data_IF_307979368542
#
_entry.id   IF_307979368542
#
_cell.length_a   1.000
_cell.length_b   1.000
_cell.length_c   1.000
_cell.angle_alpha   90.00
_cell.angle_beta   90.00
_cell.angle_gamma   90.00
#
_symmetry.space_group_name_H-M   'P 1'
#
loop_
_entity.id
_entity.type
_entity.pdbx_description
1 polymer ?
#
# COMPACT_ATOMS: atom_id res chain seq x y z
N UNK A 1 -9.52 -6.40 -12.12
CA UNK A 1 -9.60 -7.52 -11.77
C UNK A 1 -10.16 -8.27 -12.54
N UNK A 2 -11.65 -8.19 -13.19
CA UNK A 2 -12.45 -9.00 -13.66
C UNK A 2 -11.95 -9.62 -15.10
N UNK A 3 -10.93 -8.36 -15.84
CA UNK A 3 -10.29 -8.81 -17.02
C UNK A 3 -8.92 -9.71 -16.54
N UNK A 4 -8.39 -9.59 -15.65
CA UNK A 4 -7.00 -10.44 -15.35
C UNK A 4 -7.91 -12.03 -15.25
N UNK A 5 -8.92 -11.91 -14.53
CA UNK A 5 -9.46 -13.83 -14.55
C UNK A 5 -9.88 -13.91 -16.01
N UNK A 6 -10.63 -13.09 -16.24
CA UNK A 6 -10.78 -13.28 -17.72
C UNK A 6 -10.29 -13.88 -18.94
N UNK A 7 -8.83 -12.52 -18.72
CA UNK A 7 -7.42 -12.82 -19.47
C UNK A 7 -7.21 -14.04 -19.24
N UNK A 8 -6.81 -14.81 -18.09
CA UNK A 8 -6.12 -15.62 -17.39
C UNK A 8 -6.72 -16.84 -18.14
N UNK A 9 -8.59 -16.76 -17.86
CA UNK A 9 -9.14 -18.33 -18.27
C UNK A 9 -9.43 -18.15 -20.04
N UNK A 10 -9.18 -17.11 -20.49
CA UNK A 10 -9.20 -17.40 -22.10
C UNK A 10 -7.75 -17.85 -22.66
N UNK A 11 -6.42 -17.19 -21.97
CA UNK A 11 -5.10 -17.02 -22.46
C UNK A 11 -4.24 -18.27 -21.79
N UNK A 12 -4.83 -18.66 -20.76
CA UNK A 12 -4.03 -19.83 -19.50
C UNK A 12 -3.32 -18.51 -18.48
N UNK A 13 -1.94 -18.86 -18.11
CA UNK A 13 -2.01 -18.54 -16.68
C UNK A 13 -0.78 -17.65 -17.10
N UNK A 14 -0.25 -17.40 -18.29
CA UNK A 14 0.98 -16.73 -18.92
C UNK A 14 0.16 -16.01 -20.19
N UNK A 15 0.37 -14.85 -20.39
CA UNK A 15 -0.43 -14.28 -21.27
C UNK A 15 0.37 -12.79 -21.44
N UNK A 16 0.53 -12.46 -22.74
CA UNK A 16 0.97 -11.38 -23.16
C UNK A 16 -0.34 -9.99 -22.96
N UNK A 17 0.03 -8.93 -22.31
CA UNK A 17 -0.84 -7.78 -22.14
C UNK A 17 -0.09 -6.20 -22.45
N UNK A 18 -0.30 -5.33 -23.13
CA UNK A 18 0.24 -4.27 -23.28
C UNK A 18 -0.60 -3.23 -22.34
N UNK A 19 0.41 -2.72 -21.07
CA UNK A 19 -0.05 -1.75 -20.30
C UNK A 19 0.48 -0.42 -20.75
N UNK A 20 0.26 1.01 -21.03
CA UNK A 20 0.71 1.97 -20.85
C UNK A 20 0.70 2.81 -19.35
N UNK A 21 2.22 3.10 -19.81
CA UNK A 21 3.29 3.62 -20.39
C UNK A 21 4.18 2.35 -20.05
N UNK A 22 3.95 1.44 -19.47
CA UNK A 22 5.26 0.19 -19.47
C UNK A 22 5.33 -0.81 -20.31
N UNK A 23 4.41 -0.67 -21.42
CA UNK A 23 4.98 -0.92 -22.74
C UNK A 23 4.08 -2.80 -22.72
N UNK A 24 4.83 -3.51 -23.43
CA UNK A 24 4.67 -4.87 -23.15
C UNK A 24 4.95 -5.64 -22.09
N UNK A 25 3.84 -6.60 -21.63
CA UNK A 25 4.11 -7.15 -20.10
C UNK A 25 3.44 -8.75 -20.60
N UNK A 26 4.24 -9.25 -19.48
CA UNK A 26 4.05 -10.45 -19.46
C UNK A 26 3.06 -10.80 -17.63
N UNK A 27 1.79 -11.26 -17.78
CA UNK A 27 1.30 -11.50 -16.70
C UNK A 27 1.54 -12.83 -16.45
N UNK A 28 1.76 -13.03 -15.40
CA UNK A 28 1.76 -14.77 -14.65
C UNK A 28 0.55 -14.66 -13.35
N UNK A 29 -0.11 -15.97 -13.58
CA UNK A 29 -1.11 -16.44 -12.55
C UNK A 29 -0.96 -17.56 -12.25
N UNK A 30 0.36 -18.41 -12.27
CA UNK A 30 0.47 -19.40 -12.06
C UNK A 30 1.47 -19.18 -10.38
N UNK A 31 1.46 -20.05 -9.56
CA UNK A 31 2.00 -19.50 -7.66
C UNK A 31 3.70 -20.29 -7.85
N UNK A 32 4.09 -21.13 -9.00
CA UNK A 32 5.37 -21.44 -9.18
C UNK A 32 6.49 -20.65 -9.91
N UNK A 33 5.42 -20.62 -11.47
CA UNK A 33 6.12 -19.14 -11.86
C UNK A 33 6.47 -17.75 -11.10
N UNK A 34 5.48 -17.50 -10.36
CA UNK A 34 5.46 -16.08 -9.74
C UNK A 34 6.49 -16.18 -8.37
N UNK A 35 6.96 -17.23 -7.80
CA UNK A 35 7.41 -17.53 -6.90
C UNK A 35 9.45 -17.54 -7.78
N UNK A 36 9.62 -18.53 -9.12
CA UNK A 36 10.45 -18.28 -9.82
C UNK A 36 11.29 -16.84 -10.23
N UNK A 37 10.05 -15.86 -10.26
CA UNK A 37 10.08 -14.22 -10.87
C UNK A 37 10.63 -13.43 -9.76
N UNK A 38 9.47 -13.83 -8.33
CA UNK A 38 9.68 -12.74 -7.44
C UNK A 38 10.81 -13.51 -6.49
N UNK A 39 11.71 -14.42 -6.79
CA UNK A 39 12.87 -14.75 -6.03
C UNK A 39 14.26 -14.96 -6.70
N UNK A 40 13.89 -14.83 -8.08
CA UNK A 40 15.19 -14.66 -9.05
C UNK A 40 15.99 -14.03 -8.50
N UNK A 41 17.68 -14.01 -9.51
CA UNK A 41 18.86 -12.72 -9.39
C UNK A 41 18.39 -11.67 -9.38
N UNK A 42 18.83 -10.52 -8.47
CA UNK A 42 18.31 -9.60 -8.33
C UNK A 42 18.85 -8.53 -9.73
N UNK A 43 19.81 -8.74 -10.38
CA UNK A 43 20.50 -8.43 -11.74
C UNK A 43 19.84 -8.43 -12.40
N UNK A 44 18.51 -9.55 -12.34
CA UNK A 44 18.04 -9.79 -13.73
C UNK A 44 16.64 -9.88 -13.90
N UNK A 45 16.02 -9.40 -12.35
CA UNK A 45 14.78 -8.96 -12.28
C UNK A 45 14.42 -7.28 -11.46
N UNK A 46 14.63 -6.61 -12.29
CA UNK A 46 15.01 -4.78 -11.63
C UNK A 46 13.24 -4.67 -11.44
N UNK A 47 12.70 -4.54 -10.07
CA UNK A 47 11.84 -3.67 -10.01
C UNK A 47 11.54 -2.28 -9.71
N UNK A 48 12.92 -1.54 -9.14
CA UNK A 48 12.99 -0.31 -9.18
C UNK A 48 12.97 -0.26 -10.89
N UNK A 49 13.78 -0.46 -11.70
CA UNK A 49 13.54 0.12 -13.21
C UNK A 49 12.25 -0.06 -13.83
N UNK A 50 11.53 -1.38 -13.47
CA UNK A 50 9.87 -1.02 -13.52
C UNK A 50 8.96 0.05 -13.09
N UNK A 51 9.79 0.40 -11.77
CA UNK A 51 8.48 1.74 -10.97
C UNK A 51 9.54 2.93 -11.55
N UNK A 52 10.57 3.04 -11.75
CA UNK A 52 10.98 4.46 -11.98
C UNK A 52 10.30 5.44 -12.65
N UNK A 53 9.91 5.32 -13.74
CA UNK A 53 9.18 5.92 -14.69
C UNK A 53 8.15 6.44 -14.33
N UNK A 54 7.54 5.95 -13.23
CA UNK A 54 6.07 6.34 -12.51
C UNK A 54 6.44 7.23 -10.91
N UNK A 55 7.34 6.49 -10.14
CA UNK A 55 7.23 6.67 -8.66
C UNK A 55 8.75 8.02 -8.77
N UNK A 56 9.79 7.95 -9.58
CA UNK A 56 10.81 8.84 -9.54
C UNK A 56 10.38 10.37 -9.30
N UNK A 57 9.58 10.75 -10.57
CA UNK A 57 8.96 12.46 -10.01
C UNK A 57 8.50 12.51 -9.26
N UNK A 58 7.86 11.69 -8.19
CA UNK A 58 7.01 11.63 -6.85
C UNK A 58 7.91 11.30 -6.09
N UNK A 59 8.83 10.59 -5.56
CA UNK A 59 9.56 9.89 -4.44
C UNK A 59 10.81 9.89 -4.76
N UNK A 60 11.32 10.61 -5.50
CA UNK A 60 12.47 10.96 -5.94
C UNK A 60 13.64 10.08 -6.51
N UNK A 61 15.27 10.32 -6.79
CA UNK A 61 15.42 9.59 -7.33
C UNK A 61 16.36 7.94 -6.52
N UNK A 62 16.40 8.52 -5.00
CA UNK A 62 17.22 7.64 -4.39
C UNK A 62 15.86 6.90 -3.40
N UNK A 63 14.63 6.90 -3.37
CA UNK A 63 13.81 6.43 -2.62
C UNK A 63 14.17 4.67 -2.71
N UNK A 64 13.65 3.52 -2.23
CA UNK A 64 13.49 2.85 -1.68
C UNK A 64 13.05 1.89 -3.01
N UNK A 65 11.77 2.19 -3.91
CA UNK A 65 11.28 1.95 -4.39
C UNK A 65 11.49 1.77 -6.25
N UNK A 66 12.47 2.60 -6.56
CA UNK A 66 13.19 2.83 -8.01
C UNK A 66 14.77 2.76 -7.27
N UNK A 67 14.96 2.05 -6.39
CA UNK A 67 16.10 1.42 -6.62
C UNK A 67 16.67 0.15 -6.76
N UNK A 68 17.57 -0.73 -7.50
CA UNK A 68 17.48 -1.81 -7.97
C UNK A 68 18.86 -2.60 -6.94
N UNK A 69 19.24 -4.07 -6.83
CA UNK A 69 20.06 -4.47 -6.63
C UNK A 69 21.08 -4.18 -5.43
N UNK A 70 22.43 -4.09 -5.06
CA UNK A 70 23.01 -3.80 -3.68
C UNK A 70 22.17 -2.48 -3.35
N UNK A 71 22.20 -1.19 -4.18
CA UNK A 71 21.76 0.13 -3.60
C UNK A 71 20.60 -0.54 -2.66
N UNK A 72 19.58 -0.89 -3.19
CA UNK A 72 18.18 -1.19 -2.99
C UNK A 72 18.37 -2.19 -1.60
N UNK A 73 18.84 -3.36 -1.54
CA UNK A 73 19.22 -4.20 -0.50
C UNK A 73 19.87 -3.20 0.69
N UNK A 74 20.83 -2.58 0.46
CA UNK A 74 21.21 -1.96 1.60
C UNK A 74 20.29 -0.91 1.93
N UNK A 75 19.97 0.14 1.17
CA UNK A 75 18.82 1.08 1.55
C UNK A 75 17.43 0.10 2.51
N UNK A 76 16.86 -0.77 2.10
CA UNK A 76 16.35 -1.34 2.26
C UNK A 76 16.82 -1.98 3.82
N UNK A 77 18.01 -2.32 4.19
CA UNK A 77 18.44 -2.98 5.48
C UNK A 77 18.15 -1.84 6.72
N UNK A 78 18.33 -0.73 6.19
CA UNK A 78 18.41 0.47 6.67
C UNK A 78 17.21 1.17 7.40
N UNK A 79 16.08 0.38 6.39
CA UNK A 79 14.70 0.94 6.52
C UNK A 79 13.99 0.01 7.55
N UNK A 80 13.99 -1.31 7.55
CA UNK A 80 13.84 -2.31 8.10
C UNK A 80 13.85 -2.13 9.67
N UNK A 81 14.51 -1.49 10.56
CA UNK A 81 14.06 -1.77 12.20
C UNK A 81 13.00 -0.54 12.40
N UNK A 82 12.81 0.13 12.09
CA UNK A 82 11.59 0.85 12.26
C UNK A 82 10.05 -0.02 12.24
N UNK A 83 10.01 -0.89 11.30
CA UNK A 83 8.74 -1.67 11.02
C UNK A 83 8.63 -3.07 10.91
N UNK A 84 10.04 -3.99 12.48
CA UNK A 84 9.77 -5.19 12.39
C UNK A 84 9.93 -5.23 14.51
N UNK A 85 9.11 -5.97 15.25
CA UNK A 85 9.36 -6.66 16.47
C UNK A 85 8.54 -5.79 16.85
N UNK A 86 9.36 -5.05 18.35
CA UNK A 86 8.92 -4.50 19.42
C UNK A 86 8.60 -3.26 18.94
N UNK A 87 9.25 -2.53 17.87
CA UNK A 87 8.79 -1.29 17.17
C UNK A 87 7.21 -1.12 16.82
N UNK A 88 6.40 -1.85 15.97
CA UNK A 88 5.90 -2.05 15.83
C UNK A 88 4.16 -2.03 16.92
N UNK A 89 4.52 -2.77 17.92
CA UNK A 89 4.08 -3.09 19.29
C UNK A 89 3.45 -1.14 19.70
N UNK A 90 4.41 -0.45 19.63
CA UNK A 90 4.62 0.94 19.81
C UNK A 90 3.80 1.81 19.34
N UNK A 91 3.23 1.30 17.73
CA UNK A 91 2.66 2.32 17.10
C UNK A 91 1.00 1.30 17.44
N UNK A 92 0.64 0.81 18.09
CA UNK A 92 -0.75 0.56 18.70
C UNK A 92 -1.80 0.97 19.21
N UNK A 93 -1.03 2.15 19.82
CA UNK A 93 -1.70 2.84 21.12
C UNK A 93 -1.54 3.99 19.86
N UNK A 94 -0.96 4.49 19.31
CA UNK A 94 -1.09 5.76 18.10
C UNK A 94 -2.08 5.25 17.53
N UNK A 95 -2.45 4.35 16.71
CA UNK A 95 -3.49 3.56 15.91
C UNK A 95 -4.76 3.59 16.50
N UNK A 96 -4.47 3.14 17.50
CA UNK A 96 -6.37 3.20 18.36
C UNK A 96 -6.35 4.91 19.13
N UNK A 97 -5.51 5.43 19.23
CA UNK A 97 -5.85 7.27 19.57
C UNK A 97 -6.51 7.79 18.57
N UNK A 98 -5.63 7.78 17.04
CA UNK A 98 -6.22 8.25 15.75
C UNK A 98 -7.59 7.62 15.18
N UNK A 99 -7.59 5.99 15.76
CA UNK A 99 -8.97 5.69 15.06
C UNK A 99 -10.48 6.37 16.07
N UNK A 100 -9.97 6.47 17.72
CA UNK A 100 -10.97 6.75 18.38
C UNK A 100 -11.54 7.95 18.01
N UNK A 101 -10.78 9.22 17.79
CA UNK A 101 -10.49 10.59 17.80
C UNK A 101 -11.51 10.26 16.49
N UNK A 102 -11.26 9.47 15.37
CA UNK A 102 -11.71 9.73 14.32
C UNK A 102 -13.04 9.21 13.95
N UNK A 103 -13.18 8.36 14.91
CA UNK A 103 -15.07 7.64 14.94
C UNK A 103 -16.00 7.99 15.81
N UNK A 104 -15.19 8.94 16.45
CA UNK A 104 -16.09 10.12 17.23
C UNK A 104 -16.72 10.82 16.66
N UNK A 105 -16.00 11.47 15.69
CA UNK A 105 -16.55 12.23 14.90
C UNK A 105 -17.90 12.03 13.45
N UNK A 106 -18.51 10.38 13.58
CA UNK A 106 -18.58 10.12 12.52
C UNK A 106 -20.05 10.19 13.09
N UNK A 107 -20.92 10.65 12.16
CA UNK A 107 -22.25 10.95 12.41
C UNK A 107 -23.37 9.81 11.66
N UNK A 108 -24.15 9.39 13.37
CA UNK A 108 -25.11 8.61 13.17
C UNK A 108 -26.46 8.73 12.08
N UNK A 109 -27.23 7.79 11.18
CA UNK A 109 -27.49 7.95 10.30
C UNK A 109 -27.34 8.48 9.25
N UNK A 110 -26.26 8.67 9.29
CA UNK A 110 -25.92 9.62 7.48
C UNK A 110 -24.94 8.59 6.94
N UNK A 111 -24.95 8.68 5.70
CA UNK A 111 -24.12 8.44 4.87
C UNK A 111 -22.52 8.51 5.31
N UNK A 112 -21.55 7.70 5.62
CA UNK A 112 -19.90 7.84 5.41
C UNK A 112 -19.10 7.24 4.46
N UNK A 113 -18.64 8.18 3.81
CA UNK A 113 -17.59 7.36 3.00
C UNK A 113 -16.46 6.82 3.74
N UNK A 114 -16.06 5.58 4.05
CA UNK A 114 -14.66 4.89 4.29
C UNK A 114 -13.67 5.43 3.94
N UNK A 115 -13.26 5.45 2.42
CA UNK A 115 -12.32 6.10 1.85
C UNK A 115 -11.69 7.15 2.46
N UNK A 116 -12.68 8.24 2.74
CA UNK A 116 -12.34 9.49 3.09
C UNK A 116 -11.84 9.23 4.66
N UNK A 117 -12.58 8.86 5.93
CA UNK A 117 -12.14 8.52 7.11
C UNK A 117 -10.85 7.59 6.99
N UNK A 118 -10.37 6.23 6.76
CA UNK A 118 -9.66 5.26 6.87
C UNK A 118 -8.57 6.57 6.20
N UNK A 119 -8.48 6.96 4.83
CA UNK A 119 -7.63 8.31 4.69
C UNK A 119 -7.02 9.31 5.84
N UNK A 120 -7.93 9.77 6.62
CA UNK A 120 -8.10 11.09 7.98
C UNK A 120 -7.23 9.98 9.00
N UNK A 121 -7.98 8.86 9.27
CA UNK A 121 -6.73 7.99 9.99
C UNK A 121 -5.17 7.47 10.21
N UNK A 122 -5.42 6.64 8.69
CA UNK A 122 -3.80 6.38 8.18
C UNK A 122 -2.60 7.11 7.88
N UNK A 123 -3.55 8.79 7.38
CA UNK A 123 -2.70 9.90 7.55
C UNK A 123 -1.89 10.01 8.72
N UNK A 124 -2.51 10.05 9.75
CA UNK A 124 -2.34 10.74 10.94
C UNK A 124 -1.44 9.57 11.64
N UNK A 125 -2.10 8.91 11.56
CA UNK A 125 -1.20 7.62 11.83
C UNK A 125 0.75 7.06 11.68
N UNK A 126 0.52 7.24 10.13
CA UNK A 126 2.24 7.49 9.71
C UNK A 126 2.52 9.11 9.89
N UNK A 127 1.94 10.26 9.75
CA UNK A 127 2.48 11.08 10.12
C UNK A 127 3.41 11.30 11.82
N UNK A 128 2.38 10.61 13.23
CA UNK A 128 3.00 10.70 14.28
C UNK A 128 4.10 9.15 14.28
N UNK A 129 3.85 8.32 13.23
CA UNK A 129 4.64 7.30 13.16
C UNK A 129 5.83 7.71 12.75
N UNK A 130 6.17 8.67 11.46
CA UNK A 130 7.13 8.92 10.80
C UNK A 130 8.00 10.38 11.62
N UNK A 131 6.97 11.26 12.19
CA UNK A 131 8.21 12.43 12.74
C UNK A 131 7.41 12.31 14.02
N UNK A 132 7.09 11.33 14.58
CA UNK A 132 6.66 11.36 16.61
C UNK A 132 5.15 12.34 16.67
N UNK A 133 4.84 12.24 17.98
CA UNK A 133 3.81 13.26 18.72
C UNK A 133 4.32 14.86 18.49
N UNK A 134 3.80 15.55 17.85
CA UNK A 134 3.46 17.00 17.89
C UNK A 134 2.79 17.19 16.53
N UNK A 135 2.64 18.66 16.86
CA UNK A 135 2.20 19.68 16.06
C UNK A 135 3.23 20.98 15.76
N UNK A 136 3.34 20.94 14.25
CA UNK A 136 3.85 21.95 13.94
C UNK A 136 3.68 22.56 12.68
N UNK A 137 3.06 24.11 12.27
CA UNK A 137 2.94 24.62 11.23
C UNK A 137 3.48 23.63 10.03
N UNK A 138 4.50 23.28 10.27
CA UNK A 138 5.27 22.38 8.49
C UNK A 138 4.91 20.84 8.82
N UNK A 139 4.62 20.32 9.86
CA UNK A 139 3.80 19.19 9.81
C UNK A 139 2.19 19.54 8.93
N UNK A 140 1.79 20.40 9.71
CA UNK A 140 -0.40 20.78 9.19
C UNK A 140 0.21 21.27 7.75
N UNK A 141 0.83 21.75 7.11
CA UNK A 141 1.24 22.30 5.48
C UNK A 141 1.35 20.88 4.96
N UNK A 142 2.58 19.91 5.40
CA UNK A 142 2.84 18.76 4.61
C UNK A 142 1.73 17.96 4.24
N UNK A 143 0.98 17.36 5.83
CA UNK A 143 -0.45 16.85 5.46
C UNK A 143 -1.05 17.58 4.16
N UNK A 144 -1.50 18.84 4.14
CA UNK A 144 -2.08 19.10 3.25
C UNK A 144 -1.69 19.31 1.53
N UNK A 145 -0.45 19.17 1.87
CA UNK A 145 0.45 18.99 0.34
C UNK A 145 0.50 17.33 0.32
N UNK A 146 0.60 16.46 0.79
CA UNK A 146 0.29 14.71 0.81
C UNK A 146 -0.55 14.79 0.16
N UNK A 147 -1.93 15.00 0.50
CA UNK A 147 -3.23 14.75 -0.17
C UNK A 147 -3.51 15.45 -1.15
N UNK A 148 -2.70 16.48 -1.89
CA UNK A 148 -2.98 16.59 -3.20
C UNK A 148 -1.75 16.32 -3.92
N UNK A 149 -0.92 15.39 -3.41
CA UNK A 149 0.38 14.71 -4.16
C UNK A 149 -0.11 13.22 -4.06
N UNK A 150 -1.12 12.38 -3.11
CA UNK A 150 -1.46 11.37 -3.71
C UNK A 150 -2.89 11.48 -4.19
N UNK A 151 -3.79 12.18 -4.49
CA UNK A 151 -4.43 12.54 -5.18
C UNK A 151 -4.42 12.63 -6.68
N UNK A 152 -3.75 12.27 -7.61
CA UNK A 152 -3.33 12.34 -8.82
C UNK A 152 -4.41 11.84 -9.78
N UNK A 153 -5.17 12.58 -10.31
CA UNK A 153 -6.12 12.23 -11.14
C UNK A 153 -5.95 11.89 -13.17
N UNK A 154 -6.46 11.04 -13.49
CA UNK A 154 -6.41 9.88 -14.97
C UNK A 154 -5.29 11.20 -15.51
N UNK A 155 -5.65 12.48 -15.71
CA UNK A 155 -4.83 13.84 -16.25
C UNK A 155 -4.00 14.04 -15.70
N UNK A 156 -3.72 14.05 -14.31
CA UNK A 156 -2.57 14.39 -13.92
C UNK A 156 -1.25 13.29 -13.99
N UNK A 157 -1.77 12.06 -14.45
CA UNK A 157 -1.09 10.94 -15.12
C UNK A 157 -0.54 10.65 -15.99
N UNK A 158 -0.99 11.77 -17.29
CA UNK A 158 -0.23 12.07 -18.74
C UNK A 158 1.10 13.10 -18.29
N UNK A 159 1.67 13.21 -17.43
CA UNK A 159 2.70 13.88 -16.82
C UNK A 159 3.72 12.84 -16.98
N UNK A 160 3.26 11.54 -16.50
CA UNK A 160 4.03 10.63 -16.60
C UNK A 160 4.88 10.05 -17.88
N UNK A 161 4.09 10.88 -19.16
CA UNK A 161 3.84 10.01 -20.23
C UNK A 161 4.24 11.09 -21.34
N UNK A 162 4.12 12.46 -20.52
CA UNK A 162 4.48 13.61 -21.36
C UNK A 162 4.84 14.57 -20.21
N UNK A 163 6.31 14.57 -20.16
CA UNK A 163 6.81 15.66 -19.14
C UNK A 163 6.61 17.56 -19.65
N UNK A 164 6.20 17.25 -20.76
CA UNK A 164 7.02 18.85 -21.08
C UNK A 164 5.17 20.04 -21.20
N UNK A 165 4.26 18.62 -20.55
CA UNK A 165 2.90 19.31 -20.19
C UNK A 165 3.08 20.28 -18.62
N UNK A 166 4.27 19.56 -18.11
CA UNK A 166 4.64 20.47 -16.89
C UNK A 166 4.09 21.73 -16.96
N UNK A 167 4.75 22.47 -17.96
CA UNK A 167 4.11 24.12 -18.01
C UNK A 167 2.69 24.24 -17.99
N UNK A 168 1.79 23.35 -18.24
CA UNK A 168 0.30 23.71 -18.37
C UNK A 168 -0.37 23.72 -16.72
N UNK A 169 -1.57 24.62 -16.36
CA UNK A 169 -2.16 23.72 -15.32
C UNK A 169 -2.93 22.30 -15.86
N UNK A 170 -3.16 21.62 -15.13
CA UNK A 170 -3.37 21.10 -13.58
C UNK A 170 -1.46 20.99 -13.30
N UNK A 171 -0.99 20.29 -14.37
CA UNK A 171 0.32 19.58 -13.97
C UNK A 171 1.57 20.94 -13.43
N UNK A 172 1.86 22.02 -13.24
CA UNK A 172 2.32 23.00 -12.81
C UNK A 172 2.06 23.10 -11.42
N UNK A 173 0.68 23.17 -11.18
CA UNK A 173 1.10 22.85 -9.39
C UNK A 173 0.62 21.73 -9.00
N UNK A 174 0.71 20.06 -9.96
CA UNK A 174 0.98 19.16 -8.86
C UNK A 174 2.91 19.34 -8.69
N UNK A 175 3.41 19.49 -10.03
CA UNK A 175 4.88 19.87 -9.50
C UNK A 175 5.04 21.01 -8.18
N UNK A 176 4.54 22.10 -8.34
CA UNK A 176 4.62 22.98 -7.21
C UNK A 176 4.50 22.01 -5.74
N UNK A 177 3.34 21.36 -5.63
CA UNK A 177 3.28 20.65 -4.47
C UNK A 177 4.44 19.72 -3.88
N UNK A 178 4.76 18.57 -5.68
CA UNK A 178 6.21 18.02 -5.10
C UNK A 178 6.97 19.02 -4.49
N UNK A 179 7.63 20.42 -5.33
CA UNK A 179 8.79 21.03 -4.62
C UNK A 179 7.86 21.34 -3.12
N UNK A 180 7.37 21.68 -2.64
CA UNK A 180 7.21 22.07 -1.65
C UNK A 180 6.83 21.09 -0.49
N UNK A 181 6.80 19.66 -0.60
CA UNK A 181 6.50 18.97 0.37
C UNK A 181 8.49 18.30 0.27
N UNK A 182 9.09 18.60 -0.75
CA UNK A 182 10.49 18.05 -0.82
C UNK A 182 11.01 19.26 0.25
N UNK A 183 10.87 20.74 0.02
CA UNK A 183 11.24 21.75 0.86
C UNK A 183 10.73 21.87 2.67
N UNK A 184 9.74 21.49 3.04
CA UNK A 184 8.84 20.97 3.92
C UNK A 184 9.72 19.64 5.02
N UNK A 185 10.05 18.82 3.32
CA UNK A 185 10.51 17.65 3.98
C UNK A 185 12.26 17.75 4.88
N UNK A 186 12.79 19.10 3.89
CA UNK A 186 14.48 19.29 4.25
C UNK A 186 14.12 19.86 5.42
N UNK A 187 13.37 20.87 5.83
CA UNK A 187 12.92 22.02 6.75
C UNK A 187 12.95 20.51 8.62
N UNK A 188 11.81 20.35 8.23
CA UNK A 188 11.56 19.09 9.32
C UNK A 188 12.89 18.23 9.48
N UNK A 189 13.81 17.60 8.61
CA UNK A 189 14.68 17.17 8.60
C UNK A 189 16.19 17.75 9.78
N UNK A 190 16.13 19.21 9.05
CA UNK A 190 17.06 19.93 9.77
C UNK A 190 16.18 20.54 11.15
N UNK A 191 15.66 20.71 11.70
CA UNK A 191 14.98 20.78 12.67
C UNK A 191 15.19 19.18 13.67
N UNK A 192 14.75 18.26 13.20
CA UNK A 192 14.99 17.23 13.68
C UNK A 192 16.40 17.05 14.33
N UNK A 193 17.69 16.86 12.91
CA UNK A 193 18.89 16.59 13.38
C UNK A 193 19.47 18.48 14.66
N UNK A 194 18.94 19.36 14.82
CA UNK A 194 19.36 19.96 15.78
C UNK A 194 18.58 19.80 17.13
N UNK A 195 17.89 18.85 17.10
CA UNK A 195 16.88 18.71 18.08
C UNK A 195 17.86 17.88 19.16
N UNK A 196 17.18 18.73 20.63
CA UNK A 196 18.49 18.63 21.97
C UNK A 196 17.96 16.48 22.19
N UNK A 197 16.76 16.42 22.15
CA UNK A 197 16.58 15.05 22.43
C UNK A 197 16.43 13.95 21.56
N UNK A 198 17.02 14.08 20.55
CA UNK A 198 16.96 13.44 19.21
C UNK A 198 17.65 11.65 19.69
N UNK A 199 17.96 11.91 20.52
CA UNK A 199 18.86 10.34 21.22
C UNK A 199 17.63 9.59 21.66
N UNK A 200 16.67 10.53 22.43
CA UNK A 200 15.67 10.10 23.23
C UNK A 200 14.80 9.51 22.11
N UNK A 201 14.79 10.17 20.97
CA UNK A 201 13.23 9.77 20.23
C UNK A 201 12.80 8.40 19.17
N UNK A 202 12.06 7.94 19.61
CA UNK A 202 11.65 6.68 18.62
C UNK A 202 11.17 6.78 17.30
N UNK A 203 10.76 7.70 17.16
CA UNK A 203 10.09 7.43 15.73
C UNK A 203 11.33 7.41 14.60
N UNK A 204 10.43 7.17 12.80
CA UNK A 204 11.29 6.72 11.90
C UNK A 204 12.24 7.62 11.57
N UNK A 205 11.97 8.82 11.21
CA UNK A 205 13.02 10.30 10.94
C UNK A 205 14.18 10.04 11.83
N UNK A 206 14.48 10.43 13.52
CA UNK A 206 14.95 10.11 14.42
C UNK A 206 15.94 8.64 14.52
N UNK A 207 15.43 7.53 14.31
CA UNK A 207 15.88 6.42 14.14
C UNK A 207 17.13 6.18 12.84
N UNK A 208 15.96 6.87 11.23
CA UNK A 208 16.93 6.57 10.22
C UNK A 208 18.20 8.32 10.49
N UNK A 209 18.15 9.24 10.89
CA UNK A 209 19.19 9.90 11.50
C UNK A 209 20.32 9.60 12.06
N UNK A 210 20.20 8.61 13.25
CA UNK A 210 21.34 7.95 14.05
C UNK A 210 21.34 6.69 13.38
N UNK A 211 20.83 6.03 12.53
CA UNK A 211 21.28 4.49 11.60
C UNK A 211 22.53 5.07 11.36
N UNK A 212 22.92 6.34 10.72
CA UNK A 212 24.34 6.29 10.12
C UNK A 212 24.27 7.68 9.31
N UNK A 213 25.65 7.99 8.82
CA UNK A 213 25.63 9.22 7.71
C UNK A 213 24.24 8.73 6.10
N UNK A 214 23.32 9.43 6.56
CA UNK A 214 22.68 9.91 5.77
C UNK A 214 22.80 11.00 5.48
N UNK A 215 22.92 11.40 3.85
CA UNK A 215 22.46 12.76 2.93
C UNK A 215 21.13 13.15 3.33
N UNK A 216 20.96 14.47 3.37
CA UNK A 216 19.59 15.12 3.56
C UNK A 216 18.71 14.87 2.40
N UNK A 217 19.15 14.33 0.86
CA UNK A 217 18.53 14.15 0.10
C UNK A 217 17.95 12.52 0.02
N UNK A 218 18.68 11.65 0.53
CA UNK A 218 18.50 10.24 1.04
C UNK A 218 17.21 10.35 2.03
N UNK A 219 17.25 10.89 3.18
CA UNK A 219 16.78 11.19 4.36
C UNK A 219 15.07 11.33 3.37
N UNK A 220 15.04 12.55 2.98
CA UNK A 220 14.04 12.83 2.35
C UNK A 220 13.51 12.13 1.27
N UNK A 221 13.70 11.23 0.18
CA UNK A 221 13.19 10.58 -0.37
C UNK A 221 12.76 9.24 0.14
N UNK A 222 13.58 8.51 1.13
CA UNK A 222 13.19 7.71 2.13
C UNK A 222 11.31 8.31 2.78
N UNK A 223 11.74 9.09 3.48
CA UNK A 223 10.67 9.76 4.38
C UNK A 223 9.51 10.06 3.50
N UNK A 224 9.79 10.53 2.14
CA UNK A 224 8.88 10.61 1.13
C UNK A 224 8.30 8.98 1.05
N UNK A 225 9.15 8.23 0.44
CA UNK A 225 8.47 6.98 0.36
C UNK A 225 7.52 5.94 1.49
N UNK A 226 7.82 6.46 2.38
CA UNK A 226 7.22 6.08 3.41
C UNK A 226 6.09 6.49 3.91
N UNK A 227 5.88 7.87 3.57
CA UNK A 227 4.66 8.61 3.83
C UNK A 227 3.48 8.20 2.66
N UNK A 228 4.08 8.31 1.51
CA UNK A 228 3.30 8.25 0.03
C UNK A 228 2.62 6.32 -0.18
N UNK A 229 3.35 5.57 0.90
CA UNK A 229 3.68 4.21 0.22
C UNK A 229 2.74 3.33 1.56
N UNK A 230 2.92 4.00 2.81
CA UNK A 230 2.08 3.45 4.07
C UNK A 230 0.47 4.12 3.78
N UNK A 231 0.32 5.29 3.44
CA UNK A 231 -0.94 5.85 4.28
C UNK A 231 -2.22 5.44 2.82
N UNK A 232 -1.68 5.84 1.60
CA UNK A 232 -2.64 5.33 0.30
C UNK A 232 -3.01 3.74 0.58
N UNK A 233 -1.87 2.90 0.64
CA UNK A 233 -2.37 1.54 0.82
C UNK A 233 -3.30 0.66 1.91
N UNK A 234 -3.05 1.04 3.05
CA UNK A 234 -3.84 0.95 4.04
C UNK A 234 -4.61 1.74 4.09
N UNK A 235 -5.13 2.93 3.83
CA UNK A 235 -6.29 3.42 3.54
C UNK A 235 -6.98 2.61 2.82
N UNK A 236 -7.19 2.43 1.81
CA UNK A 236 -7.25 0.94 0.61
C UNK A 236 -7.75 -0.38 1.15
N UNK A 237 -7.07 -0.78 1.90
CA UNK A 237 -7.11 -2.13 2.54
C UNK A 237 -8.59 -2.11 3.55
N UNK A 238 -7.90 -0.64 4.59
CA UNK A 238 -9.07 -0.92 5.62
C UNK A 238 -10.81 -0.39 4.87
N UNK A 239 -10.86 0.67 3.84
CA UNK A 239 -11.68 0.55 3.22
C UNK A 239 -12.41 -0.62 2.62
N UNK A 240 -11.91 -1.05 2.20
CA UNK A 240 -12.34 -2.43 1.97
C UNK A 240 -12.85 -3.66 3.05
N UNK A 241 -12.03 -3.34 3.96
CA UNK A 241 -12.28 -3.99 5.32
C UNK A 241 -13.74 -4.17 5.88
N UNK A 242 -14.12 -2.49 5.87
CA UNK A 242 -14.96 -1.96 6.36
C UNK A 242 -16.31 -2.04 5.20
N UNK A 243 -15.76 -2.29 4.42
CA UNK A 243 -17.44 -2.44 2.56
C UNK A 243 -17.33 -4.22 3.24
N UNK A 244 -16.79 -5.00 3.40
CA UNK A 244 -16.67 -6.17 2.89
C UNK A 244 -17.70 -6.77 4.67
N UNK A 245 -17.69 -5.94 5.77
CA UNK A 245 -17.82 -6.15 6.61
C UNK A 245 -19.52 -5.57 6.89
N UNK A 246 -19.22 -4.53 6.27
CA UNK A 246 -21.17 -4.43 6.25
C UNK A 246 -21.80 -5.03 5.35
N UNK A 247 -21.49 -5.75 4.18
CA UNK A 247 -21.88 -6.96 3.80
C UNK A 247 -22.59 -8.41 4.32
N UNK A 248 -21.40 -8.47 5.77
CA UNK A 248 -21.54 -9.71 6.18
C UNK A 248 -21.91 -9.47 7.79
N UNK A 249 -22.81 -9.26 7.89
CA UNK A 249 -22.90 -8.77 9.57
C UNK A 249 -22.82 -10.10 10.66
N UNK A 250 -22.64 -11.18 10.21
CA UNK A 250 -22.67 -12.62 10.63
C UNK A 250 -20.88 -12.37 11.39
N UNK A 251 -19.88 -11.96 10.25
CA UNK A 251 -18.90 -12.45 10.18
C UNK A 251 -18.20 -10.83 11.33
N UNK A 252 -18.95 -9.82 10.80
CA UNK A 252 -18.74 -8.52 12.24
C UNK A 252 -19.15 -8.75 12.78
N UNK A 253 -19.99 -9.80 13.72
CA UNK A 253 -20.49 -10.00 15.03
C UNK A 253 -19.16 -10.42 15.67
N UNK A 254 -19.16 -11.81 15.10
CA UNK A 254 -18.12 -13.03 15.26
C UNK A 254 -16.47 -11.90 15.26
N UNK A 255 -16.48 -11.04 14.57
CA UNK A 255 -14.89 -10.67 14.60
C UNK A 255 -15.21 -9.40 16.19
N UNK A 256 -15.84 -8.86 16.74
CA UNK A 256 -16.65 -8.01 17.47
C UNK A 256 -16.12 -8.57 18.61
N UNK A 257 -17.15 -10.17 18.71
CA UNK A 257 -17.08 -11.05 19.88
C UNK A 257 -15.24 -12.02 20.55
N UNK A 258 -14.90 -12.19 19.16
CA UNK A 258 -13.40 -12.75 19.05
C UNK A 258 -12.25 -12.07 19.07
N UNK A 259 -11.16 -13.18 19.76
CA UNK A 259 -9.87 -12.01 19.91
C UNK A 259 -9.05 -11.46 18.43
N UNK A 260 -7.88 -11.02 18.68
CA UNK A 260 -7.10 -10.50 17.92
C UNK A 260 -7.09 -11.33 16.83
N UNK A 261 -6.52 -12.32 16.60
CA UNK A 261 -6.53 -14.04 15.94
C UNK A 261 -7.41 -13.89 14.74
N UNK A 262 -8.99 -13.65 15.09
CA UNK A 262 -9.89 -13.51 14.23
C UNK A 262 -9.32 -12.43 13.34
N UNK A 263 -9.63 -11.13 14.08
CA UNK A 263 -9.13 -10.09 13.35
C UNK A 263 -7.86 -9.81 12.30
N UNK A 264 -7.09 -10.73 12.44
CA UNK A 264 -5.74 -11.44 11.50
C UNK A 264 -6.11 -11.64 10.62
N UNK A 265 -6.96 -12.72 10.68
CA UNK A 265 -7.70 -13.88 9.34
C UNK A 265 -8.71 -13.31 8.78
N UNK A 266 -9.26 -12.02 9.43
CA UNK A 266 -10.57 -10.58 8.37
C UNK A 266 -9.54 -9.98 7.85
N UNK A 267 -8.80 -9.92 8.01
CA UNK A 267 -7.39 -8.65 7.89
C UNK A 267 -6.96 -9.23 6.22
N UNK A 268 -6.62 -10.68 6.39
CA UNK A 268 -5.79 -11.44 5.71
C UNK A 268 -7.07 -11.92 4.62
N UNK A 269 -7.97 -12.26 4.85
CA UNK A 269 -8.65 -12.54 3.81
C UNK A 269 -9.51 -11.11 3.35
N UNK A 270 -9.37 -10.42 3.48
CA UNK A 270 -9.80 -9.15 2.73
C UNK A 270 -8.94 -8.52 2.06
N UNK A 271 -7.32 -8.95 2.25
CA UNK A 271 -6.33 -8.24 1.16
C UNK A 271 -6.39 -9.74 0.58
N UNK A 272 -6.66 -10.56 0.75
CA UNK A 272 -7.41 -12.06 -0.33
C UNK A 272 -8.45 -11.71 -1.74
N UNK A 273 -9.59 -11.30 -1.35
CA UNK A 273 -10.72 -10.75 -2.00
C UNK A 273 -10.59 -9.72 -2.64
N UNK A 274 -9.52 -8.62 -2.00
CA UNK A 274 -9.12 -6.99 -2.50
C UNK A 274 -8.40 -6.90 -2.16
N UNK A 275 -7.42 -7.76 -3.34
CA UNK A 275 -5.87 -6.57 -3.64
C UNK A 275 -5.68 -5.52 -3.53
N UNK A 276 -4.89 -4.72 -2.70
CA UNK A 276 -4.74 -3.19 -2.93
C UNK A 276 -4.06 -2.63 -3.76
N UNK A 277 -3.00 -3.65 -4.46
CA UNK A 277 -2.23 -3.73 -5.44
C UNK A 277 -2.08 -5.15 -6.32
N UNK A 278 -2.66 -5.41 -7.46
CA UNK A 278 -2.71 -6.45 -8.43
C UNK A 278 -1.92 -7.25 -8.58
N UNK A 279 -0.75 -6.56 -8.30
CA UNK A 279 0.60 -7.72 -8.34
C UNK A 279 2.08 -6.59 -8.52
N UNK A 280 2.74 -7.31 -8.46
CA UNK A 280 4.42 -7.23 -8.37
C UNK A 280 4.75 -6.94 -9.62
N UNK A 281 5.76 -5.71 -10.28
CA UNK A 281 6.27 -5.55 -11.34
C UNK A 281 7.87 -6.19 -11.10
N UNK A 282 8.60 -6.61 -12.77
CA UNK A 282 9.51 -6.55 -12.78
C UNK A 282 10.12 -6.98 -14.50
N UNK A 283 11.08 -5.87 -14.35
CA UNK A 283 11.46 -5.47 -15.85
C UNK A 283 12.93 -6.57 -16.18
N UNK A 284 12.92 -7.10 -16.90
CA UNK A 284 14.01 -7.92 -17.56
C UNK A 284 15.19 -7.01 -17.97
N UNK A 285 16.25 -7.43 -17.15
CA UNK A 285 17.57 -6.72 -17.62
C UNK A 285 18.15 -7.93 -18.93
N UNK A 286 17.83 -9.32 -18.83
CA UNK A 286 18.31 -10.49 -19.80
C UNK A 286 17.31 -10.78 -20.48
N UNK A 287 17.28 -12.07 -21.12
CA UNK A 287 16.57 -12.90 -21.78
C UNK A 287 16.58 -13.81 -20.95
N UNK A 288 15.12 -14.55 -20.23
CA UNK A 288 14.64 -15.53 -19.26
C UNK A 288 13.85 -16.52 -19.89
N UNK A 289 13.62 -17.51 -19.66
CA UNK A 289 13.10 -19.17 -19.92
C UNK A 289 12.17 -18.80 -18.33
N UNK A 290 10.49 -18.71 -18.68
CA UNK A 290 9.80 -18.74 -17.23
C UNK A 290 8.86 -19.73 -17.97
N UNK A 291 8.68 -21.06 -17.38
CA UNK A 291 8.06 -22.14 -17.53
C UNK A 291 8.31 -22.83 -19.44
N UNK A 292 7.46 -22.63 -20.17
CA UNK A 292 7.74 -22.93 -21.48
C UNK A 292 8.32 -21.94 -22.21
N UNK A 293 8.01 -20.73 -21.54
CA UNK A 293 8.20 -19.25 -22.78
C UNK A 293 9.54 -18.55 -22.42
N UNK A 294 10.28 -18.39 -23.41
CA UNK A 294 11.19 -17.34 -23.36
C UNK A 294 10.80 -15.96 -23.96
N UNK A 295 11.15 -15.56 -22.49
CA UNK A 295 10.90 -13.82 -22.42
C UNK A 295 12.25 -13.07 -22.74
N UNK A 296 12.24 -12.27 -23.57
CA UNK A 296 13.54 -11.00 -23.77
C UNK A 296 13.52 -10.16 -22.98
N UNK A 297 14.85 -9.64 -22.53
CA UNK A 297 15.49 -8.52 -22.17
C UNK A 297 14.45 -6.93 -22.48
N UNK A 298 14.24 -6.15 -21.70
CA UNK A 298 13.27 -4.85 -21.69
C UNK A 298 11.94 -5.36 -21.25
N UNK A 299 10.82 -6.77 -21.48
CA UNK A 299 10.04 -7.14 -21.29
C UNK A 299 9.78 -6.55 -19.49
N UNK A 300 8.50 -6.21 -18.91
CA UNK A 300 8.18 -6.04 -17.65
C UNK A 300 7.49 -7.39 -17.72
N UNK A 301 7.61 -8.33 -16.30
CA UNK A 301 6.63 -9.28 -16.01
C UNK A 301 5.59 -9.03 -14.94
N UNK A 302 4.88 -9.54 -14.93
CA UNK A 302 3.41 -8.87 -13.97
C UNK A 302 3.01 -10.52 -12.82
N UNK A 303 4.27 -10.94 -12.21
CA UNK A 303 3.30 -11.39 -11.34
C UNK A 303 1.53 -10.82 -10.25
N UNK A 304 0.60 -11.88 -10.90
CA UNK A 304 -0.68 -11.01 -10.17
C UNK A 304 -1.39 -12.07 -9.31
N UNK A 305 -1.10 -11.03 -7.77
CA UNK A 305 -1.64 -11.72 -6.59
C UNK A 305 -3.31 -11.66 -7.26
N UNK A 306 -3.90 -10.86 -7.95
CA UNK A 306 -5.56 -11.02 -7.96
C UNK A 306 -5.79 -12.08 -8.95
N UNK A 307 -4.83 -12.64 -9.50
CA UNK A 307 -5.21 -13.90 -10.30
C UNK A 307 -5.13 -15.25 -9.23
N UNK A 308 -3.87 -15.07 -8.04
CA UNK A 308 -3.87 -16.10 -7.89
C UNK A 308 -4.82 -16.41 -6.81
N UNK A 309 -5.03 -15.10 -6.32
CA UNK A 309 -6.21 -14.72 -5.23
C UNK A 309 -7.29 -15.58 -5.45
N UNK A 310 -8.05 -15.13 -6.35
CA UNK A 310 -9.23 -15.36 -7.18
C UNK A 310 -9.58 -17.35 -8.13
N UNK A 311 -7.64 -17.98 -8.20
CA UNK A 311 -8.10 -19.22 -8.44
C UNK A 311 -8.74 -20.02 -7.96
N UNK A 312 -10.11 -21.21 -8.61
CA UNK A 312 -10.07 -22.19 -7.57
C UNK A 312 -9.31 -23.19 -7.76
N UNK A 313 -8.10 -23.29 -8.22
CA UNK A 313 -7.40 -24.16 -8.08
C UNK A 313 -6.37 -23.75 -6.97
N UNK A 314 -6.37 -22.92 -6.16
CA UNK A 314 -6.06 -22.69 -5.01
C UNK A 314 -7.07 -22.36 -3.87
N UNK A 315 -7.98 -21.81 -4.16
CA UNK A 315 -8.52 -21.43 -2.66
C UNK A 315 -10.18 -21.94 -3.63
N UNK A 316 -10.59 -22.94 -2.54
CA UNK A 316 -12.38 -23.50 -2.79
C UNK A 316 -13.22 -21.42 -2.72
N UNK A 317 -14.42 -21.95 -3.39
CA UNK A 317 -14.81 -20.98 -3.48
C UNK A 317 -14.70 -19.27 -3.32
N UNK A 318 -13.48 -19.25 -4.03
CA UNK A 318 -12.34 -17.81 -4.44
C UNK A 318 -13.15 -16.53 -3.92
N UNK A 319 -14.48 -16.40 -4.46
CA UNK A 319 -15.42 -15.09 -4.86
C UNK A 319 -15.93 -14.96 -2.80
N UNK A 320 -16.00 -15.73 -2.28
CA UNK A 320 -16.50 -15.45 -1.14
C UNK A 320 -15.12 -15.00 0.08
N UNK A 321 -16.19 -14.38 1.11
CA UNK A 321 -15.52 -13.56 1.68
C UNK A 321 -15.48 -14.55 3.20
N UNK A 322 -14.36 -15.71 3.51
CA UNK A 322 -14.29 -16.36 4.28
C UNK A 322 -13.21 -16.55 5.76
N UNK A 323 -13.04 -15.70 6.60
CA UNK A 323 -11.92 -15.23 7.34
C UNK A 323 -11.67 -16.81 7.73
N UNK A 324 -12.67 -17.48 7.99
CA UNK A 324 -12.10 -18.99 8.51
C UNK A 324 -11.08 -19.77 7.69
N UNK A 325 -10.59 -19.66 6.32
CA UNK A 325 -9.78 -19.93 6.01
C UNK A 325 -8.24 -19.59 6.60
N UNK A 326 -8.19 -18.33 7.49
CA UNK A 326 -7.23 -18.01 7.60
C UNK A 326 -6.78 -18.23 9.27
N UNK A 327 -7.75 -18.88 10.11
CA UNK A 327 -7.71 -18.55 11.07
C UNK A 327 -6.78 -19.91 12.12
N UNK A 328 -6.91 -21.10 11.49
CA UNK A 328 -6.03 -21.88 12.01
C UNK A 328 -4.42 -22.51 11.07
N UNK A 329 -5.14 -21.79 9.89
CA UNK A 329 -3.34 -21.66 8.26
C UNK A 329 -3.08 -20.23 8.36
N UNK A 330 -1.51 -20.55 8.12
CA UNK A 330 -1.12 -19.20 7.55
C UNK A 330 -1.09 -19.70 6.11
N UNK A 331 -1.47 -18.72 4.96
CA UNK A 331 -1.63 -18.96 3.54
C UNK A 331 -0.44 -18.95 3.24
N UNK A 332 0.10 -19.67 2.15
CA UNK A 332 1.18 -20.53 1.47
C UNK A 332 2.24 -19.16 0.96
N UNK A 333 3.45 -18.50 0.92
CA UNK A 333 4.16 -17.60 0.62
C UNK A 333 3.43 -16.67 -1.08
N UNK A 334 3.42 -18.15 -1.83
CA UNK A 334 3.03 -17.32 -2.92
C UNK A 334 1.53 -17.73 -3.81
N UNK A 335 0.93 -18.35 -2.94
CA UNK A 335 -0.60 -18.63 -3.33
C UNK A 335 -1.63 -17.01 -2.74
N UNK A 336 -0.68 -16.67 -1.29
CA UNK A 336 -1.30 -15.64 -0.55
C UNK A 336 0.23 -14.10 -0.81
N UNK A 337 0.16 -13.52 -1.73
CA UNK A 337 1.38 -12.26 -1.86
C UNK A 337 0.61 -10.78 -1.78
N UNK A 338 -0.37 -10.70 -1.34
CA UNK A 338 -0.58 -8.64 -1.44
C UNK A 338 0.11 -7.92 -1.24
N UNK A 339 1.28 -8.44 -0.30
CA UNK A 339 2.57 -7.75 -0.21
C UNK A 339 4.00 -7.88 -0.88
N UNK A 340 3.25 -8.35 -2.36
CA UNK A 340 4.73 -9.13 -2.99
C UNK A 340 5.38 -10.04 -2.43
N UNK A 341 6.76 -10.23 -2.68
CA UNK A 341 7.42 -11.56 -2.53
C UNK A 341 8.92 -11.43 -2.70
N UNK A 342 9.84 -12.28 -2.03
CA UNK A 342 11.35 -12.09 -2.14
C UNK A 342 11.95 -10.93 -1.95
N UNK A 343 13.22 -10.51 -2.38
CA UNK A 343 13.93 -9.50 -1.53
C UNK A 343 12.84 -8.30 -1.74
N UNK A 344 12.13 -7.92 -2.26
CA UNK A 344 11.11 -6.60 -2.22
C UNK A 344 9.74 -6.86 -2.04
N UNK A 345 10.08 -8.00 -0.89
CA UNK A 345 8.17 -7.76 0.32
C UNK A 345 8.24 -6.56 0.66
N UNK A 346 7.35 -6.46 0.59
CA UNK A 346 6.85 -4.92 1.42
C UNK A 346 7.50 -4.77 2.66
N UNK A 347 8.30 -3.70 3.01
CA UNK A 347 8.60 -3.30 4.45
C UNK A 347 7.64 -3.33 5.35
N UNK A 348 6.81 -2.22 5.05
CA UNK A 348 5.86 -2.37 6.11
C UNK A 348 4.33 -3.53 5.91
N UNK A 349 4.77 -5.12 5.61
CA UNK A 349 3.48 -5.18 5.75
C UNK A 349 3.50 -5.83 7.10
N UNK A 350 3.94 -5.97 7.79
CA UNK A 350 3.93 -6.36 9.50
C UNK A 350 3.05 -5.39 10.08
N UNK A 351 3.21 -3.61 9.76
CA UNK A 351 2.70 -2.62 9.87
C UNK A 351 1.28 -2.43 9.27
N UNK A 352 1.41 -2.67 8.36
CA UNK A 352 0.15 -2.85 7.67
C UNK A 352 -0.97 -3.72 8.43
N UNK A 353 -0.89 -4.35 8.17
CA UNK A 353 -1.71 -5.90 9.22
C UNK A 353 -2.16 -5.48 10.51
N UNK A 354 -0.83 -4.72 11.55
CA UNK A 354 -1.47 -4.55 12.67
C UNK A 354 -2.23 -2.84 12.56
N UNK A 355 -1.69 -1.89 11.46
CA UNK A 355 -2.73 -1.11 11.56
C UNK A 355 -4.34 -1.54 11.77
N UNK A 356 -4.24 -2.61 10.68
CA UNK A 356 -5.94 -2.91 9.99
C UNK A 356 -6.50 -3.73 11.04
N UNK A 357 -5.82 -4.07 11.69
CA UNK A 357 -6.03 -5.33 12.69
C UNK A 357 -6.53 -4.17 14.01
N UNK A 358 -5.70 -3.30 14.80
CA UNK A 358 -6.44 -2.39 15.93
C UNK A 358 -7.24 -1.64 15.58
N UNK A 359 -7.28 -0.63 14.20
CA UNK A 359 -8.21 -0.27 13.84
C UNK A 359 -9.63 -0.45 13.46
N UNK A 360 -9.32 -1.61 12.82
CA UNK A 360 -11.17 -2.61 12.79
C UNK A 360 -11.51 -2.90 14.37
N UNK A 361 -10.67 -3.68 15.40
CA UNK A 361 -10.88 -3.66 16.41
C UNK A 361 -11.36 -2.39 16.99
N UNK A 362 -10.16 -1.28 17.24
CA UNK A 362 -11.12 0.12 18.06
C UNK A 362 -12.56 0.36 17.49
N UNK A 363 -12.81 0.22 16.09
CA UNK A 363 -14.49 0.44 15.19
C UNK A 363 -15.17 -0.32 15.75
N UNK A 364 -14.70 -1.47 15.38
CA UNK A 364 -16.02 -2.72 16.24
C UNK A 364 -16.37 -2.53 17.82
N UNK A 365 -15.62 -1.99 18.51
CA UNK A 365 -15.49 -2.14 19.80
C UNK A 365 -16.74 -0.41 20.23
N UNK A 366 -17.28 0.55 19.15
CA UNK A 366 -17.32 2.00 19.17
C UNK A 366 -18.85 1.82 18.61
N UNK A 367 -18.82 1.81 17.38
CA UNK A 367 -19.50 1.91 16.13
C UNK A 367 -20.52 0.47 15.74
N UNK A 368 -21.33 0.85 15.26
CA UNK A 368 -22.67 -0.38 14.38
C UNK A 368 -22.70 0.68 12.57
N UNK A 369 -22.58 -0.42 11.93
CA UNK A 369 -23.26 0.19 10.66
C UNK A 369 -23.42 -0.77 9.31
N UNK A 370 -24.11 -0.47 8.68
CA UNK A 370 -24.49 -1.37 7.39
C UNK A 370 -24.40 -0.46 6.33
N UNK A 371 -24.31 -1.34 5.13
CA UNK A 371 -24.47 -0.81 3.77
C UNK A 371 -24.86 0.52 3.75
N UNK A 372 -24.45 1.47 2.89
CA UNK A 372 -25.26 2.35 2.44
C UNK A 372 -25.75 2.21 0.85
N UNK A 373 -25.88 1.73 0.71
CA UNK A 373 -26.11 0.69 -0.89
C UNK A 373 -27.01 -0.41 -1.22
N UNK A 374 -27.64 -0.52 -2.22
CA UNK A 374 -27.96 -2.35 -2.48
C UNK A 374 -27.44 -3.34 -2.98
N UNK A 375 -26.09 -2.73 -3.62
CA UNK A 375 -25.07 -4.07 -4.26
C UNK A 375 -23.31 -3.95 -3.24
N UNK A 376 -23.25 -5.18 -3.12
CA UNK A 376 -21.45 -4.38 -2.76
C UNK A 376 -20.46 -3.74 -3.86
N UNK A 377 -19.44 -2.74 -3.54
CA UNK A 377 -19.02 -2.16 -4.43
C UNK A 377 -18.01 -2.56 -5.39
N UNK A 378 -17.84 -2.16 -6.41
CA UNK A 378 -17.06 -2.76 -7.50
C UNK A 378 -15.98 -2.33 -7.33
N UNK A 379 -14.23 -3.19 -7.49
CA UNK A 379 -12.96 -2.88 -7.96
C UNK A 379 -12.89 -1.72 -8.55
N UNK A 380 -12.74 -0.57 -8.89
CA UNK A 380 -11.90 0.48 -9.68
C UNK A 380 -10.25 0.48 -9.83
N UNK A 381 -9.16 0.57 -10.56
CA UNK A 381 -8.66 0.84 -11.37
C UNK A 381 -7.89 2.74 -10.45
N UNK A 382 -6.84 2.75 -9.20
CA UNK A 382 -6.32 4.26 -9.16
C UNK A 382 -5.55 4.22 -9.61
N UNK A 383 -4.82 4.67 -10.08
CA UNK A 383 -3.43 4.31 -10.36
C UNK A 383 -2.91 2.95 -10.76
N UNK A 384 -1.58 2.68 -9.41
CA UNK A 384 -1.28 1.13 -9.56
C UNK A 384 -2.32 0.16 -7.97
N UNK A 385 -3.53 1.17 -7.23
CA UNK A 385 -4.06 0.51 -6.66
C UNK A 385 -5.75 0.20 -6.77
N UNK A 386 -6.14 -0.50 -6.29
CA UNK A 386 -7.42 -1.14 -6.66
C UNK A 386 -8.79 -0.79 -5.27
N UNK A 387 -9.37 0.31 -5.90
CA UNK A 387 -10.15 0.78 -4.41
C UNK A 387 -11.62 0.43 -4.92
N UNK A 388 -12.28 0.96 -3.79
CA UNK A 388 -14.10 0.82 -3.93
C UNK A 388 -14.37 1.75 -4.85
N UNK A 389 -15.35 1.61 -5.78
CA UNK A 389 -15.42 2.07 -7.14
C UNK A 389 -16.70 3.65 -5.98
N UNK A 390 -17.04 3.72 -5.29
CA UNK A 390 -18.04 4.60 -4.90
C UNK A 390 -17.52 5.16 -3.32
N UNK A 391 -16.32 4.33 -2.58
CA UNK A 391 -15.82 4.47 -1.79
C UNK A 391 -15.65 4.17 -0.75
N UNK A 392 -16.63 3.13 -0.44
CA UNK A 392 -16.78 2.24 0.24
C UNK A 392 -17.70 3.03 1.45
N UNK A 393 -18.63 3.18 0.88
CA UNK A 393 -19.87 3.70 1.84
C UNK A 393 -20.70 2.73 2.94
N UNK A 394 -20.94 3.50 3.93
CA UNK A 394 -21.79 2.59 4.89
C UNK A 394 -22.69 3.71 5.29
N UNK A 395 -23.68 3.24 6.31
CA UNK A 395 -24.34 4.14 7.37
C UNK A 395 -23.74 3.51 9.00
N UNK A 396 -23.33 4.51 9.62
CA UNK A 396 -23.60 4.46 10.90
C UNK A 396 -24.81 4.17 11.56
N UNK A 397 -25.07 3.12 12.18
CA UNK A 397 -26.68 3.08 13.01
C UNK A 397 -26.18 2.86 14.57
N UNK A 398 -25.00 2.71 15.44
CA UNK A 398 -24.59 3.20 16.35
C UNK A 398 -23.75 4.09 16.78
#
# INVERSE_FOLDING_TARGET
VPYGRWAQRRYGDVFRMKILPLGPVVAIGDPTLIKEVLTGPAEIFHAGDSNRRFLRPVLGSRGVLVLDEDEHMATRKRLLPPFHGEAIKRYEEVIREETERRVERWPVGKTIRMDRETRAITLEVIMRTVFGAGDSPQLDELRKVLGRITHVTFIRSLWYVAPWLGLAPPWRQYGRSIRRANELLGELIADRRAAPDLDSRDDVLSLLIRGGEADEKWLRDQVKNLLVAGHETTTTGLAWAMELLAWHPEIRAKARESGDSYLDAVVTETLRVRPVIPGATRKLQQPVTIGPYRIPAGVTLLPMASSVHSDPRVYDDPEEFRPERFVNERPGTYSWFPFGGGRRRCIGAAFAQTEMRVALRTILDRVDWEPAGRRPERQRNFHITLVPSRGARVVRTR
#
